data_IF_597746044086
#
_entry.id   IF_597746044086
#
_cell.length_a   1.000
_cell.length_b   1.000
_cell.length_c   1.000
_cell.angle_alpha   90.00
_cell.angle_beta   90.00
_cell.angle_gamma   90.00
#
_symmetry.space_group_name_H-M   'P 1'
#
loop_
_entity.id
_entity.type
_entity.pdbx_description
1 polymer ?
#
# COMPACT_ATOMS: atom_id res chain seq x y z
N UNK A 1 11.38 -11.94 32.07
CA UNK A 1 10.89 -11.66 30.49
C UNK A 1 12.41 -12.50 30.07
N UNK A 2 11.82 -13.50 28.72
CA UNK A 2 12.42 -14.31 28.70
C UNK A 2 13.28 -13.72 27.13
N UNK A 3 14.95 -13.26 26.85
CA UNK A 3 15.38 -12.81 26.61
C UNK A 3 15.16 -13.30 24.73
N UNK A 4 15.00 -14.94 24.34
CA UNK A 4 14.69 -15.50 24.01
C UNK A 4 13.03 -15.42 22.97
N UNK A 5 12.46 -15.42 23.44
CA UNK A 5 10.97 -14.39 22.82
C UNK A 5 11.01 -13.32 21.85
N UNK A 6 11.65 -12.72 23.22
CA UNK A 6 11.68 -11.06 22.39
C UNK A 6 12.78 -11.15 21.20
N UNK A 7 13.99 -11.94 21.09
CA UNK A 7 14.54 -11.88 19.56
C UNK A 7 14.12 -12.23 18.84
N UNK A 8 13.09 -13.67 18.86
CA UNK A 8 12.39 -13.94 17.96
C UNK A 8 11.43 -13.49 17.28
N UNK A 9 10.69 -12.52 18.20
CA UNK A 9 9.40 -11.36 17.77
C UNK A 9 10.30 -10.14 17.11
N UNK A 10 11.16 -9.57 17.23
CA UNK A 10 12.07 -9.11 16.56
C UNK A 10 13.13 -8.83 15.69
N UNK A 11 13.38 -10.49 15.06
CA UNK A 11 14.49 -10.79 14.25
C UNK A 11 14.48 -10.24 13.14
N UNK A 12 13.28 -10.10 12.21
CA UNK A 12 13.50 -9.29 10.92
C UNK A 12 14.13 -8.08 11.13
N UNK A 13 13.73 -7.67 12.13
CA UNK A 13 13.83 -6.01 12.27
C UNK A 13 15.48 -6.11 12.29
N UNK A 14 15.82 -6.78 13.45
CA UNK A 14 17.61 -6.74 13.89
C UNK A 14 18.19 -6.93 12.80
N UNK A 15 17.99 -8.16 12.04
CA UNK A 15 18.61 -8.50 11.02
C UNK A 15 18.46 -7.46 10.13
N UNK A 16 17.63 -6.84 9.72
CA UNK A 16 17.97 -5.92 8.56
C UNK A 16 18.48 -4.90 9.28
N UNK A 17 18.48 -4.43 10.46
CA UNK A 17 19.56 -3.22 11.32
C UNK A 17 21.33 -3.78 10.91
N UNK A 18 21.04 -5.17 11.12
CA UNK A 18 22.53 -5.60 11.46
C UNK A 18 22.98 -6.13 9.85
N UNK A 19 22.48 -5.86 9.09
CA UNK A 19 22.78 -6.20 7.46
C UNK A 19 23.02 -4.95 7.13
N UNK A 20 22.36 -4.03 7.39
CA UNK A 20 22.68 -2.17 6.91
C UNK A 20 24.30 -1.90 7.31
N UNK A 21 24.11 -1.74 8.55
CA UNK A 21 25.68 -2.28 9.41
C UNK A 21 26.82 -2.79 9.05
N UNK A 22 26.64 -4.11 8.40
CA UNK A 22 27.32 -4.90 8.14
C UNK A 22 27.90 -4.58 6.66
N UNK A 23 27.21 -3.72 5.53
CA UNK A 23 27.34 -3.31 4.62
C UNK A 23 28.41 -1.89 4.97
N UNK A 24 27.92 -1.10 5.59
CA UNK A 24 28.48 -0.13 6.01
C UNK A 24 29.65 -0.45 6.05
N UNK A 25 30.02 -1.12 6.96
CA UNK A 25 31.38 -2.05 8.10
C UNK A 25 32.60 -2.91 6.87
N UNK A 26 31.90 -3.77 6.33
CA UNK A 26 32.58 -3.76 5.03
C UNK A 26 33.17 -3.13 3.77
N UNK A 27 32.31 -1.96 3.61
CA UNK A 27 32.78 -0.80 2.63
C UNK A 27 34.07 -0.59 3.27
N UNK A 28 34.03 0.07 4.56
CA UNK A 28 35.31 0.47 5.15
C UNK A 28 36.09 -0.30 5.48
N UNK A 29 35.94 -1.66 6.25
CA UNK A 29 37.14 -3.12 6.09
C UNK A 29 37.81 -3.05 4.61
N UNK A 30 37.14 -3.17 3.00
CA UNK A 30 37.62 -2.76 2.03
C UNK A 30 38.61 -1.93 1.95
N UNK A 31 38.04 -0.57 2.07
CA UNK A 31 39.32 0.58 1.59
C UNK A 31 40.24 0.67 2.51
N UNK A 32 40.13 0.39 3.72
CA UNK A 32 41.34 0.10 4.78
C UNK A 32 42.25 -0.85 4.02
N UNK A 33 42.06 -1.82 3.67
CA UNK A 33 42.00 -3.11 3.15
C UNK A 33 43.33 -2.92 2.00
N UNK A 34 42.76 -2.21 0.60
CA UNK A 34 43.71 -2.01 0.05
C UNK A 34 44.41 -1.19 0.16
N UNK A 35 45.21 -0.32 0.70
CA UNK A 35 46.94 0.00 0.89
C UNK A 35 47.35 -0.55 1.26
N UNK A 36 47.17 -1.58 2.37
CA UNK A 36 47.72 -2.52 3.12
C UNK A 36 48.36 -3.47 1.81
N UNK A 37 47.17 -3.95 1.05
CA UNK A 37 47.47 -4.95 -0.08
C UNK A 37 48.32 -4.35 -1.26
N UNK A 38 48.41 -3.08 -1.60
CA UNK A 38 49.28 -2.45 -2.39
C UNK A 38 51.01 -2.67 -1.69
N UNK A 39 51.01 -2.53 -0.41
CA UNK A 39 52.49 -2.55 0.06
C UNK A 39 53.08 -4.05 0.60
N UNK A 40 52.03 -4.76 0.28
CA UNK A 40 52.51 -6.28 0.43
C UNK A 40 52.46 -6.83 -0.62
N UNK A 41 51.89 -6.54 -2.29
CA UNK A 41 52.19 -6.49 -3.39
C UNK A 41 53.66 -5.83 -3.60
N UNK A 42 53.92 -4.62 -3.26
CA UNK A 42 54.86 -3.90 -3.75
C UNK A 42 56.46 -4.84 -3.08
N UNK A 43 56.31 -4.83 -1.82
CA UNK A 43 57.01 -5.38 -0.70
C UNK A 43 57.77 -6.87 -1.33
N UNK A 44 56.30 -7.76 -1.91
CA UNK A 44 56.99 -8.69 -2.41
C UNK A 44 57.32 -9.04 -4.27
N UNK A 45 57.12 -7.63 -4.67
CA UNK A 45 57.72 -7.79 -6.02
C UNK A 45 59.22 -7.10 -5.97
N UNK A 46 59.42 -6.48 -4.71
CA UNK A 46 61.04 -5.68 -4.61
C UNK A 46 61.67 -7.27 -4.29
N UNK A 47 61.12 -8.50 -3.73
CA UNK A 47 61.93 -9.41 -2.46
C UNK A 47 62.37 -10.11 -3.89
N UNK A 48 61.36 -10.90 -4.96
CA UNK A 48 61.50 -11.59 -5.70
C UNK A 48 62.13 -11.01 -7.05
N UNK A 49 62.34 -9.80 -7.15
CA UNK A 49 62.75 -8.81 -8.35
C UNK A 49 62.37 -8.78 -9.60
N UNK A 50 61.44 -9.28 -10.02
CA UNK A 50 59.93 -9.35 -11.09
C UNK A 50 58.85 -8.73 -10.23
N UNK A 51 58.15 -8.41 -11.57
CA UNK A 51 56.67 -8.04 -11.41
C UNK A 51 55.84 -9.41 -10.77
N UNK A 52 54.94 -9.54 -10.20
CA UNK A 52 54.03 -10.69 -9.69
C UNK A 52 52.90 -11.12 -10.80
N UNK A 53 53.03 -12.39 -11.00
CA UNK A 53 51.93 -13.05 -11.63
C UNK A 53 50.42 -12.79 -11.32
N UNK A 54 49.53 -12.50 -12.17
CA UNK A 54 48.42 -12.10 -11.28
C UNK A 54 48.01 -12.81 -10.49
N UNK A 55 48.09 -14.50 -10.11
CA UNK A 55 48.18 -15.33 -8.91
C UNK A 55 48.44 -15.36 -7.85
N UNK A 56 49.65 -14.64 -8.21
CA UNK A 56 50.66 -14.63 -6.98
C UNK A 56 49.91 -12.95 -5.80
N UNK A 57 50.04 -11.91 -7.23
CA UNK A 57 49.26 -10.48 -6.29
C UNK A 57 48.04 -10.45 -5.68
N UNK A 58 47.23 -11.94 -5.99
CA UNK A 58 45.72 -12.55 -5.42
C UNK A 58 46.56 -12.87 -4.32
N UNK A 59 47.28 -13.68 -3.83
CA UNK A 59 47.72 -14.90 -2.59
C UNK A 59 48.53 -13.53 -1.92
N UNK A 60 49.35 -12.88 -2.33
CA UNK A 60 49.61 -12.00 -1.60
C UNK A 60 48.78 -10.60 -0.80
N UNK A 61 47.65 -10.28 -1.80
CA UNK A 61 46.85 -9.54 -1.19
C UNK A 61 45.38 -9.74 -0.33
N UNK A 62 45.51 -10.85 -0.62
CA UNK A 62 44.40 -12.20 -0.02
C UNK A 62 44.15 -11.49 1.84
N UNK A 63 45.24 -11.32 2.39
CA UNK A 63 45.19 -11.65 3.74
C UNK A 63 44.59 -10.50 4.44
N UNK A 64 45.53 -8.99 3.77
CA UNK A 64 44.18 -7.83 4.47
C UNK A 64 42.67 -8.00 4.25
N UNK A 65 41.85 -8.72 3.55
CA UNK A 65 40.98 -8.60 3.05
C UNK A 65 39.90 -9.49 3.74
N UNK A 66 40.81 -10.51 4.79
CA UNK A 66 40.06 -11.53 5.48
C UNK A 66 38.95 -10.69 6.05
N UNK A 67 39.26 -9.41 6.89
CA UNK A 67 37.88 -9.05 7.80
C UNK A 67 36.63 -8.91 6.81
N UNK A 68 37.27 -7.93 5.75
CA UNK A 68 36.32 -7.69 5.17
C UNK A 68 35.03 -8.47 4.45
N UNK A 69 36.24 -9.47 4.05
CA UNK A 69 35.03 -10.98 3.71
C UNK A 69 34.10 -11.84 4.48
N UNK A 70 34.81 -11.93 5.47
CA UNK A 70 34.06 -12.38 6.88
C UNK A 70 33.18 -11.47 6.76
N UNK A 71 32.78 -9.87 7.44
CA UNK A 71 31.70 -9.08 7.09
C UNK A 71 30.73 -9.09 5.84
N UNK A 72 31.39 -9.12 5.15
CA UNK A 72 30.26 -9.03 3.66
C UNK A 72 29.48 -10.65 3.81
N UNK A 73 29.96 -12.00 4.09
CA UNK A 73 29.55 -13.13 4.02
C UNK A 73 28.54 -13.27 5.43
N UNK A 74 28.54 -12.64 6.61
CA UNK A 74 27.83 -12.29 7.63
C UNK A 74 26.55 -11.50 7.02
N UNK A 75 27.20 -10.24 6.08
CA UNK A 75 25.85 -9.43 5.87
C UNK A 75 25.27 -10.30 4.97
N UNK A 76 25.90 -11.17 4.00
CA UNK A 76 24.98 -11.95 3.01
C UNK A 76 23.88 -12.91 3.58
N UNK A 77 24.53 -13.63 4.89
CA UNK A 77 23.50 -14.47 5.84
C UNK A 77 22.56 -13.91 6.26
N UNK A 78 22.45 -12.27 6.64
CA UNK A 78 21.51 -11.47 7.65
C UNK A 78 20.53 -11.30 6.63
N UNK A 79 20.73 -11.24 5.22
CA UNK A 79 20.05 -10.87 4.26
C UNK A 79 18.83 -11.92 3.64
N UNK A 80 19.71 -13.04 3.64
CA UNK A 80 18.83 -14.00 3.17
C UNK A 80 18.31 -14.73 4.74
N UNK A 81 18.56 -14.46 5.64
CA UNK A 81 17.77 -14.44 6.63
C UNK A 81 16.25 -13.62 7.13
N UNK A 82 16.42 -12.46 6.59
CA UNK A 82 15.38 -11.52 6.36
C UNK A 82 14.80 -12.06 5.46
N UNK A 83 14.87 -12.51 4.42
CA UNK A 83 14.13 -12.65 3.27
C UNK A 83 13.07 -14.44 4.14
N UNK A 84 13.53 -14.93 4.61
CA UNK A 84 13.38 -16.36 5.12
C UNK A 84 11.88 -15.79 6.23
N UNK A 85 12.78 -15.28 7.20
CA UNK A 85 11.56 -15.24 8.19
C UNK A 85 10.43 -14.21 7.81
N UNK A 86 10.38 -13.07 6.59
CA UNK A 86 9.72 -12.34 6.28
C UNK A 86 8.57 -13.37 5.53
N UNK A 87 8.83 -13.96 4.80
CA UNK A 87 7.99 -15.00 4.43
C UNK A 87 7.08 -15.54 4.82
N UNK A 88 7.94 -16.55 6.22
CA UNK A 88 6.96 -17.26 7.21
C UNK A 88 5.55 -15.98 7.89
N UNK A 89 6.54 -15.38 7.86
CA UNK A 89 5.16 -14.12 8.81
C UNK A 89 4.19 -13.83 7.60
N UNK A 90 4.62 -13.51 6.32
CA UNK A 90 3.57 -13.05 5.49
C UNK A 90 2.59 -14.51 5.36
N UNK A 91 3.30 -15.85 5.27
CA UNK A 91 2.34 -16.53 4.86
C UNK A 91 1.42 -16.72 5.87
N UNK A 92 1.93 -17.12 7.02
CA UNK A 92 1.05 -17.03 8.16
C UNK A 92 -0.13 -16.15 8.34
N UNK A 93 0.28 -14.64 8.19
CA UNK A 93 -0.52 -13.74 7.98
C UNK A 93 -1.85 -13.79 6.89
N UNK A 94 -1.66 -14.14 5.80
CA UNK A 94 -2.27 -14.59 4.51
C UNK A 94 -2.99 -15.92 4.44
N UNK A 95 -2.55 -17.05 5.57
CA UNK A 95 -3.21 -18.35 5.61
C UNK A 95 -3.95 -17.91 6.71
N UNK A 96 -4.16 -16.91 7.77
CA UNK A 96 -5.48 -16.43 8.83
C UNK A 96 -6.41 -15.80 7.89
N UNK A 97 -5.79 -14.83 6.98
CA UNK A 97 -6.71 -13.89 6.55
C UNK A 97 -7.75 -14.70 5.15
N UNK A 98 -7.00 -16.02 4.33
CA UNK A 98 -7.42 -16.83 3.66
C UNK A 98 -8.56 -17.83 4.71
N UNK A 99 -8.03 -17.77 5.84
CA UNK A 99 -9.31 -18.86 6.67
C UNK A 99 -10.43 -17.78 7.27
N UNK A 100 -10.31 -16.97 7.66
CA UNK A 100 -10.98 -15.85 7.56
C UNK A 100 -12.13 -15.54 6.63
N UNK A 101 -11.53 -15.33 4.67
CA UNK A 101 -12.21 -14.75 4.08
C UNK A 101 -12.91 -16.25 3.58
N UNK A 102 -12.61 -17.56 3.80
CA UNK A 102 -12.88 -18.72 3.77
C UNK A 102 -14.16 -19.22 4.55
N UNK A 103 -14.40 -18.78 5.69
CA UNK A 103 -15.20 -18.79 6.79
C UNK A 103 -16.38 -17.90 6.40
N UNK A 104 -16.08 -16.53 6.37
CA UNK A 104 -17.23 -15.40 6.21
C UNK A 104 -17.66 -16.09 4.33
N UNK A 105 -16.86 -16.81 3.30
CA UNK A 105 -17.82 -16.98 1.75
C UNK A 105 -18.26 -18.21 2.22
N UNK A 106 -17.94 -19.50 3.10
CA UNK A 106 -18.90 -20.51 3.94
C UNK A 106 -20.18 -20.11 4.82
N UNK A 107 -19.99 -18.84 5.14
CA UNK A 107 -20.98 -18.41 6.18
C UNK A 107 -22.12 -17.93 4.77
N UNK A 108 -21.66 -17.13 4.19
CA UNK A 108 -22.48 -16.37 3.15
C UNK A 108 -23.20 -17.17 1.99
N UNK A 109 -22.46 -17.98 1.46
CA UNK A 109 -23.25 -19.46 0.83
C UNK A 109 -24.15 -20.36 1.36
N UNK A 110 -23.78 -20.27 2.91
CA UNK A 110 -25.16 -21.26 3.52
C UNK A 110 -26.00 -20.30 4.28
N UNK A 111 -26.13 -18.79 4.27
CA UNK A 111 -27.10 -18.02 4.34
C UNK A 111 -27.70 -17.90 2.99
N UNK A 112 -27.01 -17.65 1.64
CA UNK A 112 -27.83 -18.13 0.47
C UNK A 112 -28.48 -19.44 0.63
N UNK A 113 -28.33 -20.82 0.49
CA UNK A 113 -28.43 -21.74 0.59
C UNK A 113 -29.72 -21.64 1.42
N UNK A 114 -30.09 -21.30 2.57
CA UNK A 114 -31.11 -21.85 3.53
C UNK A 114 -32.17 -20.77 3.40
N UNK A 115 -31.65 -19.15 3.06
CA UNK A 115 -32.48 -18.37 2.82
C UNK A 115 -32.64 -17.09 1.97
N UNK A 116 -32.05 -18.04 0.80
CA UNK A 116 -32.33 -17.23 -0.50
C UNK A 116 -31.06 -15.74 -0.76
N UNK A 117 -31.01 -15.60 -1.96
CA UNK A 117 -30.07 -14.25 -2.07
C UNK A 117 -30.92 -13.16 -1.32
N UNK A 118 -31.85 -12.83 -1.62
CA UNK A 118 -32.22 -11.61 -0.76
C UNK A 118 -32.30 -11.82 0.83
N UNK A 119 -31.55 -12.45 1.22
CA UNK A 119 -31.37 -12.30 2.62
C UNK A 119 -29.73 -11.87 2.88
N UNK A 120 -28.97 -12.68 2.14
CA UNK A 120 -27.45 -12.27 2.00
C UNK A 120 -27.42 -11.17 1.39
N UNK A 121 -28.26 -10.51 0.92
CA UNK A 121 -27.94 -8.95 0.41
C UNK A 121 -28.67 -8.20 1.80
N UNK A 122 -29.44 -8.40 2.02
CA UNK A 122 -30.43 -7.63 3.75
C UNK A 122 -29.41 -7.07 4.98
N UNK A 123 -28.46 -8.64 5.13
CA UNK A 123 -27.26 -8.36 5.86
C UNK A 123 -26.63 -7.71 5.64
N UNK A 124 -25.84 -8.04 4.20
CA UNK A 124 -24.56 -6.96 3.73
C UNK A 124 -25.48 -5.57 3.69
N UNK A 125 -26.65 -5.24 3.33
CA UNK A 125 -27.15 -3.96 3.70
C UNK A 125 -27.32 -3.27 5.22
N UNK A 126 -27.57 -4.05 6.20
CA UNK A 126 -28.46 -3.47 7.44
C UNK A 126 -26.87 -3.80 8.18
N UNK A 127 -25.34 -4.60 8.15
CA UNK A 127 -24.27 -4.03 8.35
C UNK A 127 -23.81 -2.82 7.86
N UNK A 128 -23.99 -2.55 6.69
CA UNK A 128 -23.47 -1.14 5.90
C UNK A 128 -24.12 -0.38 6.13
N UNK A 129 -25.12 -0.43 6.74
CA UNK A 129 -26.21 1.04 7.12
C UNK A 129 -25.27 0.87 8.95
N UNK A 130 -25.92 -0.22 9.40
CA UNK A 130 -24.92 0.17 10.78
C UNK A 130 -23.61 0.38 10.75
N UNK A 131 -22.84 0.16 10.02
CA UNK A 131 -21.39 0.49 10.18
C UNK A 131 -21.45 2.18 9.33
N UNK A 132 -22.25 2.59 8.55
CA UNK A 132 -22.14 4.20 7.92
C UNK A 132 -21.87 4.48 8.81
N UNK A 133 -20.41 5.64 8.47
CA UNK A 133 -19.78 6.60 9.46
C UNK A 133 -20.68 7.97 8.53
N UNK A 134 -20.52 8.75 9.99
CA UNK A 134 -20.90 10.42 9.70
C UNK A 134 -19.67 10.79 9.06
N UNK A 135 -19.58 11.34 8.04
CA UNK A 135 -18.38 12.26 7.13
C UNK A 135 -18.35 13.79 7.35
N UNK A 136 -17.19 13.82 7.40
CA UNK A 136 -16.65 14.78 7.13
C UNK A 136 -15.59 15.25 6.18
N UNK A 137 -16.26 16.62 5.18
CA UNK A 137 -15.49 16.82 3.63
C UNK A 137 -13.91 17.15 4.09
N UNK A 138 -12.71 16.88 3.80
CA UNK A 138 -11.86 17.22 3.67
C UNK A 138 -11.26 17.11 2.57
N UNK A 139 -10.82 18.43 1.98
CA UNK A 139 -9.86 19.21 0.64
C UNK A 139 -8.49 19.12 0.83
N UNK A 140 -7.53 18.52 0.03
CA UNK A 140 -6.31 19.23 -0.11
C UNK A 140 -6.08 19.85 -0.76
N UNK A 141 -5.46 21.02 -0.31
CA UNK A 141 -5.07 21.84 -1.23
C UNK A 141 -3.31 21.82 -1.44
N UNK A 142 -2.76 22.81 -2.18
CA UNK A 142 -1.32 22.16 -2.09
C UNK A 142 -0.62 23.08 -0.92
N UNK A 143 -0.91 23.30 0.62
CA UNK A 143 -0.84 23.17 1.85
C UNK A 143 -1.31 22.75 2.81
N UNK A 144 -1.97 22.05 2.39
CA UNK A 144 -2.66 20.65 3.60
C UNK A 144 -4.47 20.79 3.51
N UNK A 145 -4.97 19.70 4.31
CA UNK A 145 -6.36 19.62 4.41
C UNK A 145 -7.08 20.61 4.76
N UNK A 146 -8.42 20.94 4.37
CA UNK A 146 -9.21 22.61 3.94
C UNK A 146 -10.86 21.65 4.57
N UNK A 147 -11.25 21.94 5.67
CA UNK A 147 -12.55 21.54 6.17
C UNK A 147 -13.50 22.48 5.33
N UNK A 148 -14.04 21.92 4.60
CA UNK A 148 -15.17 22.54 3.81
C UNK A 148 -16.92 22.41 3.84
N UNK A 149 -16.83 21.76 5.41
CA UNK A 149 -18.03 21.55 5.80
C UNK A 149 -18.64 22.77 6.00
N UNK A 150 -20.06 23.05 5.62
CA UNK A 150 -20.45 24.39 6.01
C UNK A 150 -21.10 23.99 7.30
N UNK A 151 -20.92 24.15 8.61
CA UNK A 151 -21.27 23.67 9.77
C UNK A 151 -22.94 24.15 10.05
N UNK A 152 -23.45 25.18 9.56
CA UNK A 152 -24.27 25.81 9.79
C UNK A 152 -25.77 25.79 8.55
N UNK A 153 -25.52 24.95 7.33
CA UNK A 153 -26.34 25.12 5.87
C UNK A 153 -26.37 23.50 5.18
N UNK A 154 -25.55 22.39 6.10
CA UNK A 154 -25.90 21.40 5.32
C UNK A 154 -27.18 21.13 5.73
N UNK A 155 -28.11 20.23 5.01
CA UNK A 155 -29.24 19.36 4.88
C UNK A 155 -28.77 18.29 5.67
N UNK A 156 -29.88 17.94 5.67
CA UNK A 156 -30.20 16.63 7.17
C UNK A 156 -29.07 15.01 6.03
N UNK A 157 -27.94 14.69 6.82
CA UNK A 157 -27.43 13.60 6.10
C UNK A 157 -28.68 12.58 5.82
N UNK A 158 -28.47 11.67 4.70
CA UNK A 158 -29.05 10.95 3.79
C UNK A 158 -28.62 9.62 3.80
N UNK A 159 -28.78 8.50 3.62
CA UNK A 159 -28.34 7.38 3.18
C UNK A 159 -27.64 7.43 1.53
N UNK A 160 -26.46 7.19 1.50
CA UNK A 160 -25.76 7.35 0.24
C UNK A 160 -25.39 5.50 0.06
N UNK A 161 -25.13 4.72 -1.34
CA UNK A 161 -25.36 3.48 -1.50
C UNK A 161 -24.38 3.70 -2.73
N UNK A 162 -22.67 3.60 -2.71
CA UNK A 162 -21.90 3.80 -4.03
C UNK A 162 -21.78 2.44 -4.75
N UNK A 163 -23.05 2.62 -6.00
CA UNK A 163 -22.84 1.08 -6.71
C UNK A 163 -21.44 0.39 -6.92
N UNK A 164 -20.61 1.52 -7.10
CA UNK A 164 -18.67 0.97 -7.66
C UNK A 164 -18.23 0.37 -6.35
N UNK A 165 -18.26 0.65 -5.39
CA UNK A 165 -17.60 -0.16 -4.19
C UNK A 165 -18.43 -1.25 -3.41
N UNK A 166 -19.82 -0.60 -3.67
CA UNK A 166 -20.67 -1.67 -2.93
C UNK A 166 -20.99 -1.18 -1.57
N UNK A 167 -20.69 0.39 -1.22
CA UNK A 167 -20.51 0.63 0.17
C UNK A 167 -21.69 1.91 0.52
N UNK A 168 -22.76 1.69 1.59
CA UNK A 168 -23.09 2.21 2.25
C UNK A 168 -22.23 3.85 3.07
N UNK A 169 -23.04 4.71 3.00
CA UNK A 169 -22.45 6.03 3.93
C UNK A 169 -23.51 7.15 4.24
N UNK A 170 -23.14 7.48 4.79
CA UNK A 170 -24.04 9.01 5.10
C UNK A 170 -23.78 9.94 5.14
N UNK A 171 -24.21 10.83 4.73
CA UNK A 171 -23.76 12.08 4.26
C UNK A 171 -24.70 13.02 3.39
N UNK A 172 -24.52 14.27 3.75
CA UNK A 172 -25.88 15.42 2.81
C UNK A 172 -25.85 15.23 1.06
N UNK A 173 -26.79 15.74 0.36
CA UNK A 173 -26.37 15.81 -0.60
C UNK A 173 -25.14 17.05 -0.72
N UNK A 174 -25.32 18.09 -0.58
CA UNK A 174 -24.17 19.40 -0.48
C UNK A 174 -22.76 18.91 -0.19
N UNK A 175 -22.88 17.84 1.05
CA UNK A 175 -21.36 17.04 1.23
C UNK A 175 -20.93 16.00 -0.16
N UNK A 176 -21.63 14.90 -0.88
CA UNK A 176 -21.58 14.49 -1.96
C UNK A 176 -21.28 15.50 -3.21
N UNK A 177 -22.24 15.97 -3.30
CA UNK A 177 -21.68 17.35 -4.37
C UNK A 177 -20.93 18.19 -4.35
N UNK A 178 -20.11 18.45 -3.14
CA UNK A 178 -18.82 18.72 -2.84
C UNK A 178 -18.06 18.14 -3.28
N UNK A 179 -17.66 16.51 -2.61
CA UNK A 179 -16.80 15.77 -2.59
C UNK A 179 -16.15 15.43 -4.20
N UNK A 180 -17.26 15.44 -5.37
CA UNK A 180 -17.89 14.88 -6.66
C UNK A 180 -17.54 16.22 -7.59
N UNK A 181 -17.25 17.94 -6.90
CA UNK A 181 -16.99 19.14 -7.70
C UNK A 181 -15.61 18.86 -7.56
N UNK A 182 -14.64 19.07 -5.55
CA UNK A 182 -13.44 18.62 -5.45
C UNK A 182 -12.30 17.70 -6.71
N UNK A 183 -13.19 16.52 -6.66
CA UNK A 183 -12.44 15.56 -7.20
C UNK A 183 -12.73 15.49 -9.15
N UNK A 184 -13.72 16.55 -9.88
CA UNK A 184 -13.67 17.30 -10.89
C UNK A 184 -12.28 18.16 -10.89
N UNK A 185 -12.47 19.12 -10.05
CA UNK A 185 -11.48 20.01 -10.23
C UNK A 185 -9.90 19.59 -9.78
N UNK A 186 -9.69 18.55 -9.22
CA UNK A 186 -8.41 17.77 -9.10
C UNK A 186 -8.11 17.05 -10.41
N UNK A 187 -8.97 16.16 -10.92
CA UNK A 187 -8.97 15.56 -12.55
C UNK A 187 -8.62 16.76 -13.61
N UNK A 188 -9.25 17.48 -13.30
CA UNK A 188 -9.23 19.05 -14.58
C UNK A 188 -7.42 19.41 -14.44
N UNK A 189 -7.48 19.80 -13.15
CA UNK A 189 -5.96 20.51 -12.68
C UNK A 189 -4.89 19.45 -13.12
N UNK A 190 -4.95 18.23 -12.81
CA UNK A 190 -3.55 17.00 -13.40
C UNK A 190 -3.81 16.50 -13.98
N UNK A 191 -5.16 16.53 -14.80
CA UNK A 191 -4.87 15.70 -15.83
C UNK A 191 -5.11 14.03 -15.39
N UNK A 192 -6.01 14.03 -14.57
CA UNK A 192 -5.80 12.06 -13.90
C UNK A 192 -6.41 12.50 -12.62
N UNK A 193 -7.44 11.54 -12.14
CA UNK A 193 -7.50 11.79 -10.74
C UNK A 193 -8.22 9.76 -10.68
N UNK A 194 -7.90 9.45 -9.08
CA UNK A 194 -8.25 8.02 -8.88
C UNK A 194 -9.10 8.24 -7.96
N UNK A 195 -9.97 6.86 -7.83
CA UNK A 195 -11.49 6.55 -7.24
C UNK A 195 -11.36 6.74 -5.83
N UNK A 196 -9.75 6.51 -4.93
CA UNK A 196 -9.77 6.74 -3.82
C UNK A 196 -8.86 8.04 -3.26
N UNK A 197 -9.47 8.80 -4.54
CA UNK A 197 -9.80 10.55 -3.86
C UNK A 197 -11.33 10.78 -3.34
N UNK A 198 -12.25 10.39 -4.87
CA UNK A 198 -13.54 10.50 -4.18
C UNK A 198 -13.85 9.98 -2.65
N UNK A 199 -13.22 8.69 -2.20
CA UNK A 199 -13.54 8.17 -0.87
C UNK A 199 -12.91 9.01 0.20
N UNK A 200 -12.12 9.45 -0.01
CA UNK A 200 -11.10 10.06 1.13
C UNK A 200 -11.88 11.53 1.01
N UNK A 201 -12.60 12.19 0.13
CA UNK A 201 -13.69 13.19 0.38
C UNK A 201 -14.93 12.65 0.59
N UNK A 202 -15.28 11.91 0.55
CA UNK A 202 -16.45 10.67 1.36
C UNK A 202 -16.18 10.26 2.90
N UNK A 203 -15.09 10.98 3.25
CA UNK A 203 -14.34 10.27 4.48
C UNK A 203 -14.88 8.91 4.76
N UNK A 204 -15.09 7.41 3.32
CA UNK A 204 -14.45 6.47 3.64
C UNK A 204 -12.95 6.10 3.23
N UNK A 205 -12.89 5.08 4.05
CA UNK A 205 -11.49 4.36 3.92
C UNK A 205 -10.65 3.38 2.36
N UNK A 206 -10.01 4.27 2.56
CA UNK A 206 -9.23 3.96 1.13
C UNK A 206 -9.55 2.22 0.65
N UNK A 207 -9.73 1.85 -0.64
CA UNK A 207 -9.74 0.65 -1.46
C UNK A 207 -8.23 0.33 -1.46
N UNK A 208 -7.51 -0.87 -1.42
CA UNK A 208 -6.74 -1.69 -1.27
C UNK A 208 -6.61 -1.13 -3.30
N UNK A 209 -7.26 -0.83 -4.67
CA UNK A 209 -7.11 -1.26 -5.67
C UNK A 209 -7.64 0.11 -6.31
N UNK A 210 -8.50 1.00 -5.44
CA UNK A 210 -8.89 2.12 -5.95
C UNK A 210 -7.51 3.46 -6.09
N UNK A 211 -6.08 2.56 -5.33
CA UNK A 211 -5.63 3.82 -5.69
C UNK A 211 -5.21 3.76 -7.53
N UNK A 212 -5.36 2.55 -7.86
CA UNK A 212 -5.05 1.80 -9.85
C UNK A 212 -6.09 2.11 -10.64
N UNK A 213 -7.20 2.39 -9.75
CA UNK A 213 -8.56 2.33 -10.79
C UNK A 213 -8.63 4.10 -10.61
N UNK A 214 -8.84 4.49 -11.92
CA UNK A 214 -8.77 6.01 -11.97
C UNK A 214 -9.73 6.81 -13.34
N UNK A 215 -9.27 7.86 -13.84
CA UNK A 215 -9.86 8.37 -15.19
C UNK A 215 -8.94 9.23 -15.66
N UNK A 216 -8.24 8.76 -16.97
CA UNK A 216 -7.64 10.11 -17.34
C UNK A 216 -8.23 10.86 -18.91
N UNK A 217 -8.05 11.67 -19.25
CA UNK A 217 -8.89 12.02 -20.44
C UNK A 217 -8.54 11.15 -21.65
N UNK A 218 -9.00 10.13 -21.95
CA UNK A 218 -8.52 9.25 -23.26
C UNK A 218 -8.79 9.70 -24.70
N UNK A 219 -9.94 10.90 -24.52
CA UNK A 219 -10.20 11.50 -25.67
C UNK A 219 -11.39 12.74 -25.36
N UNK A 220 -11.43 13.82 -26.85
CA UNK A 220 -11.94 14.65 -26.91
C UNK A 220 -12.89 15.38 -25.43
N UNK A 221 -14.02 14.34 -25.38
CA UNK A 221 -15.00 14.25 -24.74
C UNK A 221 -14.81 14.51 -23.01
N UNK A 222 -13.85 13.58 -22.41
CA UNK A 222 -13.78 13.16 -21.03
C UNK A 222 -13.32 13.88 -20.30
N UNK A 223 -13.70 15.47 -20.34
CA UNK A 223 -13.47 16.62 -19.21
C UNK A 223 -13.90 16.97 -17.99
N UNK A 224 -14.72 15.98 -17.63
CA UNK A 224 -15.74 15.58 -16.49
C UNK A 224 -15.98 14.47 -16.26
N UNK A 225 -15.99 13.88 -15.06
CA UNK A 225 -16.22 13.10 -14.42
C UNK A 225 -18.26 13.10 -14.29
N UNK A 226 -18.37 12.09 -14.58
CA UNK A 226 -20.11 12.25 -14.66
C UNK A 226 -20.59 11.45 -13.43
N UNK A 227 -21.63 12.17 -12.46
CA UNK A 227 -22.08 11.05 -11.59
C UNK A 227 -23.51 11.44 -11.25
N UNK A 228 -24.70 10.09 -11.48
CA UNK A 228 -25.88 10.18 -11.01
C UNK A 228 -26.34 9.77 -9.80
N UNK A 229 -27.41 10.47 -9.49
CA UNK A 229 -27.97 10.24 -7.68
C UNK A 229 -29.51 9.51 -8.16
N UNK A 230 -29.73 8.41 -8.23
CA UNK A 230 -30.35 7.60 -8.24
C UNK A 230 -31.45 7.37 -6.96
N UNK A 231 -32.62 7.73 -6.58
CA UNK A 231 -33.46 7.82 -5.36
C UNK A 231 -34.06 6.41 -5.55
N UNK A 232 -33.93 5.67 -4.29
CA UNK A 232 -33.93 4.60 -3.92
C UNK A 232 -34.84 4.18 -2.63
N UNK A 233 -35.10 2.76 -2.41
CA UNK A 233 -35.81 2.66 -1.27
C UNK A 233 -35.29 1.06 -0.19
N UNK A 234 -35.29 1.45 0.70
CA UNK A 234 -35.09 -0.06 1.47
C UNK A 234 -36.86 -0.52 2.08
N UNK A 235 -36.43 -2.09 1.91
CA UNK A 235 -37.78 -2.82 2.55
C UNK A 235 -38.34 -2.01 3.17
N UNK A 236 -37.91 -1.40 4.53
CA UNK A 236 -38.83 -0.70 5.22
C UNK A 236 -39.02 1.01 5.22
N UNK A 237 -39.27 0.83 3.65
CA UNK A 237 -39.68 2.25 3.34
C UNK A 237 -38.76 3.97 3.45
N UNK A 238 -37.65 3.78 3.86
CA UNK A 238 -36.41 4.35 4.12
C UNK A 238 -36.14 4.87 2.89
N UNK A 239 -35.97 5.92 2.21
CA UNK A 239 -35.46 6.48 1.20
C UNK A 239 -34.15 6.78 1.34
N UNK A 240 -32.93 6.16 0.41
CA UNK A 240 -31.79 6.57 0.33
C UNK A 240 -31.34 6.81 -1.29
N UNK A 241 -29.90 7.32 -1.58
CA UNK A 241 -29.62 7.43 -3.20
C UNK A 241 -28.73 6.58 -3.66
N UNK A 242 -28.49 5.75 -4.46
CA UNK A 242 -27.42 5.72 -5.66
C UNK A 242 -26.68 6.35 -5.83
N UNK A 243 -25.09 6.37 -5.51
CA UNK A 243 -24.39 7.09 -6.84
C UNK A 243 -23.88 6.29 -7.36
N UNK A 244 -24.08 6.20 -8.63
CA UNK A 244 -23.16 5.84 -10.19
C UNK A 244 -22.42 7.02 -11.32
N UNK A 245 -21.80 5.79 -11.65
CA UNK A 245 -20.75 6.33 -12.43
C UNK A 245 -20.69 6.13 -14.05
N UNK A 246 -21.53 6.78 -14.59
CA UNK A 246 -21.74 6.71 -16.11
C UNK A 246 -20.88 5.89 -16.71
N UNK A 247 -19.48 6.69 -16.35
CA UNK A 247 -17.87 6.54 -16.99
C UNK A 247 -17.30 6.08 -16.11
N UNK A 248 -17.44 4.41 -15.64
CA UNK A 248 -16.52 3.98 -14.32
C UNK A 248 -15.03 4.07 -14.30
N UNK A 249 -14.42 3.80 -12.81
CA UNK A 249 -12.78 4.24 -13.40
C UNK A 249 -12.64 2.61 -13.94
N UNK A 250 -11.43 3.18 -14.49
CA UNK A 250 -10.65 2.02 -14.62
C UNK A 250 -8.89 1.62 -14.45
N UNK A 251 -9.06 0.32 -14.55
CA UNK A 251 -7.26 0.32 -14.00
C UNK A 251 -6.65 0.61 -15.60
N UNK A 252 -5.13 1.35 -14.86
CA UNK A 252 -3.90 1.37 -15.92
C UNK A 252 -5.00 2.31 -17.31
N UNK A 253 -5.43 3.44 -16.50
CA UNK A 253 -6.08 4.99 -16.81
C UNK A 253 -5.05 5.77 -17.54
N UNK A 254 -3.89 5.59 -17.00
CA UNK A 254 -2.21 5.99 -17.04
C UNK A 254 -1.96 5.78 -18.10
N UNK A 255 -1.90 4.19 -18.69
CA UNK A 255 -1.12 3.63 -19.62
C UNK A 255 -1.48 4.43 -21.19
N UNK A 256 -2.03 4.85 -21.04
CA UNK A 256 -2.22 5.90 -22.80
C UNK A 256 -1.95 7.03 -22.78
N UNK A 257 -0.89 7.36 -22.11
CA UNK A 257 0.35 8.64 -22.23
C UNK A 257 1.79 8.09 -22.60
#
# INVERSE_FOLDING_TARGET
MNVKMTLRRNSPKLLTILAAMGTVSTAFATARATPKALLLIQEAEAQKGEDLTALEKVKVAAVPYIPAVLLGSATIMCIFGVQMLNRKTQSSMTSAYALLDQGFKDYRRKLKELYGDEADKKVIEALAVEKSQTVYINASYLTGPCDLSLEENSSKPVLWYDEYSKRFFTASLEQVLMAEYHLNRNYILRGEAVINELYEFLGLEPTDWGAEAGWAPMDEGMFWIEFNHIPAKLDDGSVFYIIEMPFEPILNYDEYY
#
